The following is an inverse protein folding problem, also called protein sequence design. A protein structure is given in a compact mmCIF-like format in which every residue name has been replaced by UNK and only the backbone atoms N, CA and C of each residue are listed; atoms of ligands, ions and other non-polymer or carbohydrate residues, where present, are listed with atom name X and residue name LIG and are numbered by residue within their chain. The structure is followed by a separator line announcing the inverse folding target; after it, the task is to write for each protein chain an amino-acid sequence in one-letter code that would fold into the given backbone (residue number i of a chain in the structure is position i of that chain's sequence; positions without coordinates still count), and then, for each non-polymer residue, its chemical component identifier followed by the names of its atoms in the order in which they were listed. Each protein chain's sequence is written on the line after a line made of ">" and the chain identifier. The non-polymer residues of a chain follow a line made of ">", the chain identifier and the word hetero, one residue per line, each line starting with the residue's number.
data_IF_546343969057
#
_entry.id   IF_546343969057
#
_cell.length_a   1.000
_cell.length_b   1.000
_cell.length_c   1.000
_cell.angle_alpha   90.00
_cell.angle_beta   90.00
_cell.angle_gamma   90.00
#
_symmetry.space_group_name_H-M   'P 1'
#
loop_
_entity.id
_entity.type
_entity.pdbx_description
1 polymer ?
#
# COMPACT_ATOMS: atom_id res chain seq x y z
N UNK A 1 1.01 4.46 -10.20
CA UNK A 1 0.04 5.14 -9.64
C UNK A 1 -0.51 3.41 -8.48
N UNK A 2 -1.06 4.62 -7.35
CA UNK A 2 -1.38 3.33 -5.98
C UNK A 2 -3.23 3.40 -5.91
N UNK A 3 -3.58 2.22 -6.41
CA UNK A 3 -5.18 1.74 -5.56
C UNK A 3 -4.91 1.06 -4.38
N UNK A 4 -6.08 0.94 -3.76
CA UNK A 4 -6.30 1.04 -2.47
C UNK A 4 -7.80 0.40 -2.01
N UNK A 5 -7.61 -0.88 -1.08
CA UNK A 5 -8.99 -0.27 -0.06
C UNK A 5 -10.18 -0.73 -1.01
N UNK A 6 -10.10 -1.43 -2.00
CA UNK A 6 -11.45 -1.85 -3.21
C UNK A 6 -12.35 -2.46 -2.36
N UNK A 7 -12.10 -3.30 -1.21
CA UNK A 7 -13.21 -3.77 -0.86
C UNK A 7 -14.58 -4.50 -1.39
N UNK A 8 -14.13 -4.89 -2.77
CA UNK A 8 -15.07 -5.41 -4.11
C UNK A 8 -15.85 -6.34 -3.27
N UNK A 9 -17.40 -6.19 -3.62
CA UNK A 9 -18.26 -7.40 -3.55
C UNK A 9 -19.25 -7.02 -4.41
N UNK A 10 -19.81 -7.82 -5.18
CA UNK A 10 -20.80 -8.23 -6.41
C UNK A 10 -21.94 -7.00 -6.00
N UNK A 11 -22.01 -6.34 -6.78
CA UNK A 11 -23.11 -5.13 -6.63
C UNK A 11 -23.40 -3.64 -7.81
N UNK A 12 -24.81 -3.25 -8.35
CA UNK A 12 -23.87 -2.11 -9.12
C UNK A 12 -23.40 -0.86 -9.08
N UNK A 13 -23.36 -0.89 -7.18
CA UNK A 13 -22.43 0.46 -6.72
C UNK A 13 -20.68 0.43 -6.98
N UNK A 14 -20.41 -0.76 -6.67
CA UNK A 14 -18.87 -1.11 -6.95
C UNK A 14 -18.62 -1.44 -8.36
N UNK A 15 -19.67 -2.04 -9.02
CA UNK A 15 -19.50 -2.04 -10.93
C UNK A 15 -19.19 -0.43 -10.71
N UNK A 16 -19.97 0.05 -11.12
CA UNK A 16 -20.15 1.44 -11.39
C UNK A 16 -19.18 1.83 -11.11
N UNK A 17 -18.39 1.83 -9.46
CA UNK A 17 -17.18 2.45 -8.97
C UNK A 17 -15.86 1.59 -9.75
N UNK A 18 -15.65 0.92 -10.30
CA UNK A 18 -14.50 0.01 -11.35
C UNK A 18 -14.75 1.02 -12.15
N UNK A 19 -16.11 1.26 -13.12
CA UNK A 19 -15.81 1.98 -14.45
C UNK A 19 -15.89 3.26 -14.24
N UNK A 20 -16.10 4.09 -13.40
CA UNK A 20 -15.36 5.33 -12.89
C UNK A 20 -13.96 5.12 -12.69
N UNK A 21 -13.50 4.24 -12.10
CA UNK A 21 -12.03 4.13 -11.75
C UNK A 21 -11.42 3.75 -12.69
N UNK A 22 -12.08 3.12 -14.14
CA UNK A 22 -11.26 2.79 -14.95
C UNK A 22 -11.11 3.83 -16.24
N UNK A 23 -12.43 4.49 -16.29
CA UNK A 23 -11.88 5.81 -17.01
C UNK A 23 -10.88 6.68 -16.78
N UNK A 24 -10.72 6.97 -15.28
CA UNK A 24 -9.28 8.13 -14.74
C UNK A 24 -8.56 7.29 -14.70
N UNK A 25 -7.90 5.99 -14.94
CA UNK A 25 -6.98 5.34 -15.39
C UNK A 25 -6.16 5.51 -16.58
N UNK A 26 -7.53 5.28 -17.34
CA UNK A 26 -7.15 5.44 -18.80
C UNK A 26 -6.77 6.90 -19.32
N UNK A 27 -7.29 7.92 -18.55
CA UNK A 27 -6.89 9.02 -18.79
C UNK A 27 -5.43 9.35 -18.21
N UNK A 28 -5.16 8.72 -16.51
CA UNK A 28 -3.85 8.52 -16.86
C UNK A 28 -2.71 8.37 -16.89
N UNK A 29 -2.93 7.31 -17.68
CA UNK A 29 -1.62 6.08 -18.60
C UNK A 29 -0.96 6.15 -17.67
N UNK A 30 -0.90 5.31 -16.44
CA UNK A 30 0.26 4.71 -15.43
C UNK A 30 1.01 3.69 -15.96
N UNK A 31 2.49 4.02 -16.13
CA UNK A 31 2.88 3.18 -16.21
C UNK A 31 3.35 1.58 -15.50
N UNK A 32 3.13 1.74 -14.12
CA UNK A 32 3.22 1.39 -13.17
C UNK A 32 1.68 1.19 -11.96
N UNK A 33 0.76 0.69 -11.64
CA UNK A 33 -0.21 0.07 -10.83
C UNK A 33 0.27 -0.78 -9.69
N UNK A 34 0.50 -0.13 -8.86
CA UNK A 34 0.41 -0.84 -7.32
C UNK A 34 -1.22 -0.84 -6.74
N UNK A 35 -1.50 -1.92 -6.20
CA UNK A 35 -2.31 -2.42 -5.40
C UNK A 35 -2.36 -2.67 -4.01
N UNK A 36 -2.39 -1.14 -3.43
CA UNK A 36 -1.93 -1.82 -2.15
C UNK A 36 -3.05 -2.61 -0.87
N UNK A 37 -3.39 -3.82 -1.16
CA UNK A 37 -4.35 -4.45 -0.57
C UNK A 37 -5.56 -4.05 -0.36
N UNK A 38 -6.32 -5.34 0.27
CA UNK A 38 -8.00 -5.13 0.43
C UNK A 38 -8.41 -5.18 -1.12
N UNK A 39 -8.56 -5.92 -1.84
CA UNK A 39 -8.67 -5.84 -2.75
C UNK A 39 -10.51 -6.34 -3.08
N UNK A 40 -10.51 -7.46 -1.70
CA UNK A 40 -11.72 -8.20 -2.07
C UNK A 40 -12.39 -7.70 0.04
N UNK A 41 -13.45 -7.98 -0.31
CA UNK A 41 -14.08 -7.17 0.99
C UNK A 41 -14.05 -8.66 2.16
N UNK A 42 -14.42 -9.85 1.36
CA UNK A 42 -14.32 -10.80 2.34
C UNK A 42 -13.62 -12.11 2.62
N UNK A 43 -12.43 -12.04 1.27
CA UNK A 43 -11.46 -12.78 0.60
C UNK A 43 -12.00 -14.06 0.09
N UNK A 44 -13.05 -14.06 -0.97
CA UNK A 44 -13.88 -14.95 -1.65
C UNK A 44 -13.82 -14.84 -2.97
N UNK A 45 -13.39 -15.82 -3.54
CA UNK A 45 -12.82 -16.17 -5.19
C UNK A 45 -13.59 -15.16 -6.32
N UNK A 46 -14.69 -15.59 -5.46
CA UNK A 46 -15.97 -14.56 -6.32
C UNK A 46 -15.71 -13.13 -6.59
N UNK A 47 -15.17 -12.44 -5.72
CA UNK A 47 -14.86 -10.96 -5.42
C UNK A 47 -13.65 -11.01 -5.49
N UNK A 48 -12.80 -11.58 -6.02
CA UNK A 48 -11.43 -11.37 -6.59
C UNK A 48 -11.34 -10.91 -8.29
N UNK A 49 -12.26 -12.45 -8.58
CA UNK A 49 -12.51 -12.13 -10.20
C UNK A 49 -12.86 -11.13 -11.05
N UNK A 50 -14.14 -10.23 -10.68
CA UNK A 50 -14.09 -8.84 -11.46
C UNK A 50 -12.90 -8.03 -11.04
N UNK A 51 -12.48 -7.87 -9.85
CA UNK A 51 -11.35 -6.87 -9.60
C UNK A 51 -10.12 -7.21 -10.58
N UNK A 52 -9.85 -8.71 -10.43
CA UNK A 52 -8.53 -9.04 -11.42
C UNK A 52 -9.21 -8.77 -13.30
N UNK A 53 -10.36 -8.85 -13.33
CA UNK A 53 -10.56 -8.40 -15.07
C UNK A 53 -10.45 -7.15 -14.96
N UNK A 54 -10.84 -6.31 -13.63
CA UNK A 54 -10.75 -4.99 -13.98
C UNK A 54 -9.53 -4.17 -14.11
N UNK A 55 -8.31 -4.94 -13.64
CA UNK A 55 -7.05 -4.55 -13.40
C UNK A 55 -5.95 -5.19 -15.06
N UNK A 56 -6.68 -6.41 -15.21
CA UNK A 56 -6.15 -6.71 -16.50
C UNK A 56 -6.71 -6.32 -17.69
N UNK A 57 -7.87 -5.15 -17.77
CA UNK A 57 -7.85 -4.41 -18.63
C UNK A 57 -6.47 -3.45 -18.93
N UNK A 58 -5.87 -3.07 -17.77
CA UNK A 58 -4.51 -1.85 -17.93
C UNK A 58 -3.50 -2.82 -18.50
N UNK A 59 -3.21 -4.48 -18.68
CA UNK A 59 -2.14 -5.26 -18.54
C UNK A 59 -1.30 -5.35 -17.38
N UNK A 60 -1.61 -6.43 -17.26
CA UNK A 60 -1.04 -7.78 -15.95
C UNK A 60 0.28 -6.97 -15.59
N UNK A 61 1.03 -6.93 -17.07
CA UNK A 61 2.47 -7.09 -17.23
C UNK A 61 2.93 -5.62 -16.03
N UNK A 62 1.86 -4.26 -16.14
CA UNK A 62 1.90 -3.28 -15.27
C UNK A 62 1.30 -2.88 -14.00
N UNK A 63 0.78 -4.31 -13.52
CA UNK A 63 0.06 -4.61 -12.49
C UNK A 63 1.23 -4.87 -11.18
N UNK A 64 1.44 -4.55 -9.60
CA UNK A 64 1.78 -5.70 -8.58
C UNK A 64 0.59 -5.08 -7.50
N UNK A 65 0.81 -6.08 -6.92
CA UNK A 65 -0.54 -6.27 -5.50
C UNK A 65 0.05 -6.73 -4.38
N UNK A 66 -0.52 -6.64 -3.11
CA UNK A 66 0.42 -6.82 -2.11
C UNK A 66 -1.85 -7.50 -1.61
N UNK A 67 -1.34 -8.32 -0.90
CA UNK A 67 -2.85 -8.55 0.23
C UNK A 67 -2.79 -7.47 1.09
N UNK A 68 -4.34 -7.38 1.70
CA UNK A 68 -4.36 -6.69 3.18
C UNK A 68 -5.37 -7.70 3.79
N UNK A 69 -5.95 -7.41 5.12
CA UNK A 69 -6.45 -7.71 5.77
C UNK A 69 -7.91 -8.46 5.21
N UNK A 70 -8.38 -8.01 4.28
CA UNK A 70 -9.24 -8.40 4.06
C UNK A 70 -9.47 -9.48 2.64
N UNK A 71 -8.38 -9.89 2.36
CA UNK A 71 -8.23 -10.55 0.88
C UNK A 71 -8.00 -12.29 1.66
N UNK A 72 -7.81 -12.00 2.98
CA UNK A 72 -7.85 -14.01 3.65
C UNK A 72 -8.78 -14.36 4.03
N UNK A 73 -9.38 -15.72 3.83
CA UNK A 73 -10.13 -16.21 4.12
C UNK A 73 -11.02 -16.19 5.62
N UNK A 74 -11.69 -15.55 5.85
CA UNK A 74 -13.03 -15.52 6.98
C UNK A 74 -12.62 -17.03 7.31
N UNK A 75 -11.74 -17.73 8.19
CA UNK A 75 -11.91 -18.93 9.12
C UNK A 75 -10.81 -19.91 8.26
N UNK A 76 -10.03 -19.49 7.63
CA UNK A 76 -8.80 -20.16 6.91
C UNK A 76 -7.79 -20.85 7.94
N UNK A 77 -6.61 -21.57 7.83
CA UNK A 77 -5.90 -22.04 8.65
C UNK A 77 -4.98 -20.43 9.66
N UNK A 78 -5.24 -19.82 9.28
CA UNK A 78 -4.65 -18.64 10.38
C UNK A 78 -5.01 -18.39 11.11
N UNK A 79 -4.00 -17.58 12.57
CA UNK A 79 -5.10 -16.67 13.21
C UNK A 79 -6.53 -16.23 13.23
N UNK A 80 -7.36 -17.09 13.80
CA UNK A 80 -8.90 -16.84 13.78
C UNK A 80 -8.67 -14.79 13.56
N UNK A 81 -9.41 -14.28 12.78
CA UNK A 81 -9.37 -13.09 13.30
C UNK A 81 -10.17 -12.31 14.33
N UNK A 82 -8.96 -11.59 15.22
CA UNK A 82 -9.80 -11.05 16.26
C UNK A 82 -11.03 -10.30 15.90
N UNK A 83 -12.25 -10.58 16.52
CA UNK A 83 -13.44 -10.04 16.59
C UNK A 83 -13.16 -8.97 17.18
N UNK A 84 -13.53 -7.74 16.26
CA UNK A 84 -13.29 -6.60 16.53
C UNK A 84 -13.67 -5.69 18.35
N UNK A 85 -12.83 -6.78 19.33
CA UNK A 85 -13.44 -6.65 20.88
C UNK A 85 -12.35 -7.73 21.18
N UNK A 86 -11.37 -8.06 20.70
CA UNK A 86 -10.24 -8.87 21.71
C UNK A 86 -9.38 -8.52 21.67
N UNK A 87 -8.84 -7.27 22.77
CA UNK A 87 -7.77 -6.53 23.41
C UNK A 87 -6.73 -7.19 23.74
N UNK A 88 -6.82 -8.73 23.85
CA UNK A 88 -5.88 -9.52 24.52
C UNK A 88 -4.76 -10.27 23.91
N UNK A 89 -5.18 -10.53 22.46
CA UNK A 89 -4.87 -11.06 21.30
C UNK A 89 -3.06 -10.92 21.45
N UNK A 90 -2.92 -9.07 21.64
CA UNK A 90 -1.65 -8.71 21.24
C UNK A 90 -0.40 -8.76 22.49
N UNK A 91 -1.69 -8.85 23.87
CA UNK A 91 -0.42 -8.60 25.08
C UNK A 91 -0.10 -10.17 25.69
N UNK A 92 -0.91 -11.17 25.19
CA UNK A 92 -0.20 -12.84 25.67
C UNK A 92 0.53 -13.37 24.05
N UNK A 93 1.13 -12.98 22.91
CA UNK A 93 2.18 -13.65 22.18
C UNK A 93 2.82 -14.42 23.27
N UNK A 94 3.10 -15.97 22.72
CA UNK A 94 4.23 -16.57 23.94
C UNK A 94 5.30 -16.35 22.98
N UNK A 95 6.70 -15.79 23.85
CA UNK A 95 7.92 -15.79 23.60
C UNK A 95 8.41 -16.85 23.29
N UNK A 96 7.88 -18.11 22.15
CA UNK A 96 8.15 -19.56 21.83
C UNK A 96 7.49 -19.23 20.25
N UNK A 97 8.73 -19.66 19.53
CA UNK A 97 8.63 -19.62 18.33
C UNK A 97 7.54 -20.96 18.14
N UNK A 98 6.62 -21.33 17.85
CA UNK A 98 6.05 -22.29 17.42
C UNK A 98 6.32 -23.22 16.23
N UNK A 99 7.06 -23.77 16.67
CA UNK A 99 7.51 -24.66 15.36
C UNK A 99 6.23 -25.44 14.80
N UNK A 100 6.20 -24.76 13.32
CA UNK A 100 5.04 -25.00 12.39
C UNK A 100 4.56 -23.75 12.22
N UNK A 101 5.33 -22.46 12.31
CA UNK A 101 4.96 -21.43 11.12
C UNK A 101 4.62 -21.42 9.90
N UNK A 102 3.33 -21.29 9.92
CA UNK A 102 2.40 -21.51 8.69
C UNK A 102 3.00 -19.92 7.45
N UNK A 103 3.64 -20.65 6.34
CA UNK A 103 4.37 -19.41 5.62
C UNK A 103 2.95 -18.83 5.47
N UNK A 104 3.83 -17.53 4.98
CA UNK A 104 1.95 -16.40 4.72
C UNK A 104 1.23 -17.05 3.61
N UNK A 105 2.21 -17.09 2.83
CA UNK A 105 1.94 -17.95 1.41
C UNK A 105 0.08 -19.01 1.59
N UNK A 106 -0.01 -19.57 2.79
CA UNK A 106 -1.07 -20.90 2.91
C UNK A 106 -2.49 -20.19 3.21
N UNK A 107 -2.24 -18.73 3.95
CA UNK A 107 -3.14 -17.97 4.23
C UNK A 107 -4.08 -17.10 3.42
N UNK A 108 -3.19 -16.33 2.43
CA UNK A 108 -3.52 -15.81 0.97
C UNK A 108 -4.39 -16.51 0.04
N UNK A 109 -4.40 -17.66 0.37
CA UNK A 109 -5.39 -19.01 -0.74
C UNK A 109 -5.73 -17.71 -1.92
N UNK A 110 -6.67 -17.18 -1.79
CA UNK A 110 -7.81 -16.98 -2.36
C UNK A 110 -6.63 -15.76 -3.77
N UNK A 111 -6.25 -14.92 -2.89
CA UNK A 111 -5.24 -13.91 -3.83
C UNK A 111 -4.03 -14.27 -4.48
N UNK A 112 -3.76 -15.68 -4.34
CA UNK A 112 -2.39 -16.66 -4.83
C UNK A 112 -3.17 -17.30 -5.99
N UNK A 113 -4.69 -17.63 -6.08
CA UNK A 113 -5.18 -18.27 -7.41
C UNK A 113 -5.09 -17.23 -8.59
N UNK A 114 -4.83 -15.49 -8.15
CA UNK A 114 -4.15 -14.73 -8.93
C UNK A 114 -3.34 -13.59 -9.62
N UNK A 115 -2.32 -14.01 -8.40
CA UNK A 115 -1.26 -13.53 -8.44
C UNK A 115 0.15 -14.40 -7.59
N UNK A 116 0.80 -14.29 -8.37
CA UNK A 116 2.31 -15.49 -8.02
C UNK A 116 2.54 -15.34 -6.76
N UNK A 117 2.66 -14.33 -5.97
CA UNK A 117 3.47 -14.16 -4.50
C UNK A 117 2.58 -12.80 -3.52
N UNK A 118 2.78 -13.18 -2.23
CA UNK A 118 2.00 -12.11 -1.35
C UNK A 118 2.90 -10.73 -1.27
N UNK A 119 4.28 -10.94 -2.03
CA UNK A 119 5.18 -10.24 -1.93
C UNK A 119 5.60 -9.95 -3.42
N UNK A 120 5.97 -8.43 -3.48
CA UNK A 120 6.61 -8.45 -4.81
C UNK A 120 7.97 -7.13 -4.57
N UNK A 121 9.09 -7.31 -6.10
CA UNK A 121 10.15 -7.22 -5.98
C UNK A 121 10.24 -6.44 -7.46
N UNK A 122 10.48 -4.97 -7.54
CA UNK A 122 10.31 -4.52 -8.91
C UNK A 122 11.63 -3.91 -9.08
N UNK A 123 12.07 -4.05 -9.91
CA UNK A 123 13.01 -2.95 -10.88
C UNK A 123 12.79 -2.00 -12.24
N UNK A 124 12.64 -0.98 -12.39
CA UNK A 124 12.50 -0.21 -13.46
C UNK A 124 13.54 0.42 -14.15
N UNK A 125 13.72 1.54 -14.59
CA UNK A 125 14.71 2.70 -15.73
C UNK A 125 14.33 3.44 -13.78
N UNK A 126 13.68 3.90 -13.89
CA UNK A 126 13.33 4.88 -12.60
C UNK A 126 13.01 4.13 -11.19
N UNK A 127 12.86 3.31 -10.87
CA UNK A 127 12.64 2.98 -9.16
C UNK A 127 13.12 1.57 -9.26
N UNK A 128 12.93 1.26 -7.82
CA UNK A 128 12.84 0.03 -7.20
C UNK A 128 11.63 -0.31 -5.94
N UNK A 129 11.29 -0.74 -6.61
CA UNK A 129 9.59 -1.36 -5.29
C UNK A 129 9.90 -2.39 -5.07
N UNK A 130 9.17 -2.67 -3.18
CA UNK A 130 9.18 -3.67 -2.86
C UNK A 130 8.06 -3.16 -1.86
N UNK A 131 7.16 -4.38 -2.26
CA UNK A 131 5.91 -4.46 -1.73
C UNK A 131 5.80 -5.61 -1.03
N UNK A 132 5.40 -5.75 0.21
CA UNK A 132 5.47 -7.06 1.74
C UNK A 132 4.29 -6.94 2.40
N UNK A 133 3.61 -8.37 2.23
CA UNK A 133 2.76 -8.39 2.87
C UNK A 133 2.70 -7.81 4.61
N UNK A 134 1.53 -7.32 5.23
CA UNK A 134 1.63 -6.63 6.39
C UNK A 134 0.61 -7.68 7.06
N UNK A 135 -0.01 -8.74 7.08
CA UNK A 135 -1.10 -9.23 7.72
C UNK A 135 -0.33 -10.48 8.63
N UNK A 136 -0.80 -10.42 9.74
CA UNK A 136 -0.86 -9.38 10.82
C UNK A 136 0.31 -8.65 11.00
N UNK A 137 1.27 -9.30 10.26
CA UNK A 137 2.80 -8.12 10.56
C UNK A 137 3.59 -8.45 9.59
N UNK A 138 4.38 -7.75 8.86
CA UNK A 138 5.83 -7.99 8.47
C UNK A 138 6.81 -8.82 8.92
N UNK A 139 7.08 -10.13 8.28
CA UNK A 139 8.00 -11.04 8.64
C UNK A 139 9.58 -10.43 8.52
N UNK A 140 10.39 -10.62 9.59
CA UNK A 140 11.74 -9.62 9.83
C UNK A 140 12.29 -10.30 8.79
N UNK A 141 12.37 -11.93 8.19
CA UNK A 141 13.05 -12.35 6.94
C UNK A 141 12.45 -11.34 5.85
N UNK A 142 11.18 -11.30 5.20
CA UNK A 142 10.11 -10.35 4.40
C UNK A 142 10.98 -9.29 4.07
N UNK A 143 11.43 -8.31 5.71
CA UNK A 143 11.54 -7.11 6.12
C UNK A 143 12.95 -7.16 5.57
N UNK A 144 14.04 -7.67 5.98
CA UNK A 144 15.39 -8.16 6.01
C UNK A 144 15.56 -8.10 4.03
N UNK A 145 14.97 -9.06 3.47
CA UNK A 145 14.79 -9.44 1.89
C UNK A 145 14.55 -8.06 1.29
N UNK A 146 13.69 -6.92 1.30
CA UNK A 146 12.83 -5.64 1.30
C UNK A 146 13.60 -4.92 1.39
N UNK A 147 14.36 -4.06 2.45
CA UNK A 147 15.58 -3.43 2.51
C UNK A 147 16.83 -3.87 1.87
N UNK A 148 17.29 -5.23 1.95
CA UNK A 148 18.62 -6.15 0.88
C UNK A 148 18.38 -5.49 -0.59
N UNK A 149 16.84 -6.09 -1.07
CA UNK A 149 16.91 -5.70 -2.49
C UNK A 149 16.72 -4.08 -2.80
N UNK A 150 16.17 -3.11 -1.97
CA UNK A 150 16.44 -1.66 -1.98
C UNK A 150 17.68 -0.89 -1.96
N UNK A 151 18.09 -1.66 -1.16
CA UNK A 151 19.56 -0.95 -0.94
C UNK A 151 20.72 -1.65 -1.66
N UNK A 152 20.41 -2.75 -2.47
CA UNK A 152 21.28 -3.42 -3.51
C UNK A 152 20.74 -2.44 -4.72
N UNK A 153 19.84 -1.16 -5.08
CA UNK A 153 19.55 -0.87 -5.85
C UNK A 153 20.81 0.44 -6.54
N UNK A 154 20.51 0.78 -7.99
CA UNK A 154 21.43 2.10 -8.22
C UNK A 154 21.02 3.38 -7.13
N UNK A 155 21.95 3.81 -6.78
CA UNK A 155 21.58 4.99 -6.11
C UNK A 155 21.10 6.11 -7.06
N UNK A 156 20.77 6.31 -8.03
CA UNK A 156 19.84 6.78 -9.02
C UNK A 156 18.62 6.66 -9.15
N UNK A 157 17.85 5.19 -8.62
CA UNK A 157 16.83 4.73 -8.40
C UNK A 157 15.81 5.36 -7.64
N UNK A 158 14.84 6.03 -7.22
CA UNK A 158 13.46 6.27 -6.69
C UNK A 158 13.18 4.90 -6.12
N UNK A 159 13.76 4.93 -4.49
CA UNK A 159 13.29 3.50 -3.63
C UNK A 159 11.71 3.66 -3.07
N UNK A 160 11.02 2.92 -3.58
CA UNK A 160 9.30 2.69 -3.23
C UNK A 160 9.54 1.50 -1.91
N UNK A 161 8.69 1.85 -1.13
CA UNK A 161 7.74 0.52 -0.08
C UNK A 161 6.60 0.78 -0.49
N UNK A 162 6.24 -0.57 0.12
CA UNK A 162 4.69 -0.76 0.05
C UNK A 162 4.26 -1.86 0.93
N UNK A 163 3.39 -1.02 1.73
CA UNK A 163 2.71 -2.28 2.59
C UNK A 163 1.62 -2.12 2.69
N UNK A 164 0.11 -2.70 3.22
CA UNK A 164 -1.23 -2.31 3.31
C UNK A 164 -1.49 -1.55 4.40
N UNK A 165 -0.97 -1.61 5.89
CA UNK A 165 -1.09 -1.29 6.94
C UNK A 165 -0.30 -0.04 7.30
N UNK A 166 -0.62 0.93 7.88
CA UNK A 166 -0.26 2.22 7.69
C UNK A 166 1.14 2.39 8.95
N UNK A 167 2.08 2.53 8.38
CA UNK A 167 2.96 2.75 9.52
C UNK A 167 2.65 4.15 10.66
N UNK A 168 2.14 5.35 9.82
CA UNK A 168 2.08 6.79 10.50
C UNK A 168 0.54 6.54 11.07
N UNK A 169 -0.18 7.10 11.97
CA UNK A 169 -1.11 7.79 12.35
C UNK A 169 -1.59 9.21 11.05
N UNK A 170 -2.93 8.95 10.70
CA UNK A 170 -3.58 10.13 9.79
C UNK A 170 -4.42 11.02 10.82
N UNK A 171 -4.33 12.32 10.64
CA UNK A 171 -5.17 13.23 11.48
C UNK A 171 -6.42 13.11 10.73
N UNK A 172 -7.42 13.61 12.03
CA UNK A 172 -8.92 13.52 12.40
C UNK A 172 -9.35 11.69 12.05
N UNK A 173 -8.82 11.02 12.06
CA UNK A 173 -8.86 9.30 12.85
C UNK A 173 -8.30 9.11 13.70
N UNK A 174 -10.19 8.60 14.44
CA UNK A 174 -9.11 7.57 15.65
C UNK A 174 -8.65 6.15 15.46
N UNK A 175 -7.35 6.49 15.86
CA UNK A 175 -6.37 4.64 15.86
C UNK A 175 -7.06 4.47 16.36
N UNK A 176 -7.11 2.48 16.20
CA UNK A 176 -8.06 1.46 16.74
C UNK A 176 -6.39 0.63 16.93
N UNK A 177 -6.69 -0.69 17.50
CA UNK A 177 -5.76 -1.58 17.47
C UNK A 177 -5.97 -2.06 16.14
N UNK A 178 -4.67 -2.56 15.84
CA UNK A 178 -4.10 -3.27 14.04
C UNK A 178 -4.50 -2.07 12.76
N UNK A 179 -4.94 -0.59 13.15
CA UNK A 179 -4.96 0.37 12.30
C UNK A 179 -3.34 0.89 11.81
N UNK A 180 -2.80 0.12 12.60
CA UNK A 180 -1.16 0.65 12.40
C UNK A 180 -0.07 -0.67 12.65
N UNK A 181 0.81 -1.06 12.33
CA UNK A 181 1.96 -1.83 12.06
C UNK A 181 2.36 -2.09 13.83
N UNK A 182 2.15 -3.15 14.44
CA UNK A 182 2.83 -2.92 16.00
C UNK A 182 4.43 -2.70 16.03
N UNK A 183 4.75 -3.15 15.16
CA UNK A 183 6.66 -2.75 15.04
C UNK A 183 6.91 -1.67 13.92
N UNK A 184 6.07 -0.72 14.02
CA UNK A 184 5.72 0.46 12.67
C UNK A 184 6.83 1.49 13.03
N UNK A 185 7.44 1.62 13.74
CA UNK A 185 8.48 2.39 14.66
C UNK A 185 10.14 1.75 13.77
N UNK A 186 10.39 0.95 14.05
CA UNK A 186 11.36 0.06 13.67
C UNK A 186 11.75 -0.11 12.20
N UNK A 187 10.14 -0.51 11.57
CA UNK A 187 10.19 -0.42 10.22
C UNK A 187 10.83 0.51 9.38
N UNK A 188 10.01 1.68 10.03
CA UNK A 188 10.25 3.02 9.34
C UNK A 188 11.31 3.54 9.72
N UNK A 189 12.12 2.93 10.87
CA UNK A 189 13.93 3.46 10.93
C UNK A 189 14.41 3.06 9.77
N UNK A 190 14.24 1.45 9.78
CA UNK A 190 15.21 0.74 8.94
C UNK A 190 14.44 1.29 7.62
N UNK A 191 13.60 1.66 6.99
CA UNK A 191 13.60 1.84 5.49
C UNK A 191 13.72 3.41 5.48
N UNK A 192 14.05 4.24 6.59
CA UNK A 192 14.62 5.69 6.79
C UNK A 192 16.48 5.61 6.40
N UNK A 193 16.80 4.78 7.17
CA UNK A 193 18.36 4.01 7.11
C UNK A 193 18.73 3.89 5.79
N UNK A 194 18.16 3.14 5.19
CA UNK A 194 17.58 2.31 3.89
C UNK A 194 17.73 3.55 2.45
N UNK A 195 17.40 4.68 3.04
CA UNK A 195 17.15 5.53 2.23
C UNK A 195 16.33 5.65 1.17
N UNK A 196 14.88 4.96 1.41
CA UNK A 196 13.44 5.13 0.96
C UNK A 196 13.20 6.43 0.63
N UNK A 197 12.50 6.69 -0.45
CA UNK A 197 12.40 8.38 -1.42
C UNK A 197 10.82 8.48 -0.59
N UNK A 198 10.06 7.09 -0.66
CA UNK A 198 8.08 7.12 -1.16
C UNK A 198 8.09 5.61 -0.16
N UNK A 199 6.73 5.88 0.85
CA UNK A 199 6.18 4.64 1.42
C UNK A 199 5.30 4.83 0.98
N UNK A 200 3.86 3.91 0.52
CA UNK A 200 2.96 3.61 0.29
C UNK A 200 2.26 2.79 0.98
N UNK A 201 1.53 3.67 2.04
CA UNK A 201 0.70 2.62 3.22
C UNK A 201 -0.91 2.92 2.48
N UNK A 202 -1.79 2.30 3.23
CA UNK A 202 -3.33 2.14 3.07
C UNK A 202 -4.04 1.78 4.27
N UNK A 203 -4.79 1.00 4.10
CA UNK A 203 -6.33 0.23 5.40
C UNK A 203 -6.96 1.70 5.94
N UNK A 204 -6.32 2.95 6.34
CA UNK A 204 -7.21 3.61 6.91
C UNK A 204 -8.23 4.36 6.21
N UNK A 205 -8.05 4.26 5.14
CA UNK A 205 -9.11 4.81 3.86
C UNK A 205 -9.19 6.39 4.16
N UNK A 206 -8.01 7.05 4.62
CA UNK A 206 -8.07 8.60 4.76
C UNK A 206 -6.86 9.04 3.70
N UNK A 207 -7.15 9.87 2.76
CA UNK A 207 -5.89 10.45 1.80
C UNK A 207 -4.93 11.60 2.91
N UNK A 208 -3.85 11.15 2.95
CA UNK A 208 -2.96 12.24 3.89
C UNK A 208 -1.25 11.46 3.45
N UNK A 209 -0.43 12.72 3.45
CA UNK A 209 0.67 12.69 3.10
C UNK A 209 1.85 13.37 4.43
N UNK A 210 2.64 12.42 4.56
CA UNK A 210 3.75 13.04 5.96
C UNK A 210 4.89 13.12 4.77
N UNK A 211 6.05 13.92 5.29
CA UNK A 211 7.22 13.85 5.03
C UNK A 211 8.32 14.41 6.06
N UNK A 212 9.49 13.29 6.17
CA UNK A 212 10.07 12.84 7.06
C UNK A 212 11.69 13.13 6.62
N UNK A 213 12.47 14.12 7.33
CA UNK A 213 13.68 14.26 7.03
C UNK A 213 14.16 13.67 8.00
N UNK A 214 15.15 13.06 7.47
CA UNK A 214 16.58 12.03 8.23
C UNK A 214 17.60 12.57 7.53
N UNK A 215 18.62 13.16 7.66
CA UNK A 215 20.24 13.24 7.19
C UNK A 215 20.10 13.94 5.74
N UNK A 216 18.99 15.04 5.94
CA UNK A 216 19.18 15.90 4.40
C UNK A 216 18.07 14.95 3.44
N UNK A 217 17.55 13.69 3.65
CA UNK A 217 17.33 13.04 2.56
C UNK A 217 15.57 13.32 3.31
N UNK A 218 14.41 13.29 2.14
CA UNK A 218 12.89 13.26 2.66
C UNK A 218 12.75 12.36 1.93
N UNK A 219 11.65 11.70 3.04
CA UNK A 219 10.88 10.32 2.78
C UNK A 219 9.24 10.75 3.00
N UNK A 220 8.75 10.46 1.60
CA UNK A 220 7.35 10.97 1.38
C UNK A 220 6.58 9.43 2.58
N UNK A 221 5.86 9.49 3.27
CA UNK A 221 4.74 8.16 3.61
C UNK A 221 3.14 9.04 3.27
N UNK A 222 2.71 8.13 2.40
CA UNK A 222 1.55 8.42 1.89
C UNK A 222 0.28 7.37 2.30
N UNK A 223 -0.54 7.92 2.62
CA UNK A 223 -1.53 6.89 2.73
C UNK A 223 -2.88 6.92 1.76
N UNK A 224 -3.20 6.05 0.88
CA UNK A 224 -4.25 5.68 0.55
C UNK A 224 -5.54 5.87 0.83
N UNK A 225 -6.66 6.37 -0.22
CA UNK A 225 -7.85 6.25 0.32
C UNK A 225 -8.72 4.86 -0.24
N UNK A 226 -9.64 4.48 0.45
CA UNK A 226 -10.50 3.38 -0.48
C UNK A 226 -10.80 4.21 -1.90
N UNK A 227 -10.67 2.98 -2.84
CA UNK A 227 -11.33 3.23 -4.62
C UNK A 227 -12.64 3.49 -4.39
N UNK A 228 -13.54 2.53 -3.80
CA UNK A 228 -15.22 2.16 -3.74
C UNK A 228 -15.55 2.71 -3.00
N UNK A 229 -15.24 2.81 -1.56
CA UNK A 229 -16.09 3.28 -0.37
C UNK A 229 -16.68 4.96 -0.46
N UNK A 230 -17.85 4.73 -0.67
CA UNK A 230 -18.86 5.85 -0.98
C UNK A 230 -19.60 6.51 -0.15
N UNK A 231 -19.06 6.18 1.56
CA UNK A 231 -19.45 6.10 2.63
C UNK A 231 -19.32 8.18 2.99
N UNK A 232 -20.49 8.36 3.71
CA UNK A 232 -20.54 9.80 3.52
C UNK A 232 -19.28 10.17 4.51
N UNK A 233 -18.99 11.24 4.07
CA UNK A 233 -17.47 11.57 4.50
C UNK A 233 -16.33 11.22 4.61
N UNK A 234 -16.04 9.90 3.69
CA UNK A 234 -15.27 9.40 2.73
C UNK A 234 -14.46 9.94 1.85
N UNK A 235 -13.30 9.66 1.57
CA UNK A 235 -12.52 10.86 0.01
C UNK A 235 -12.24 9.29 -0.18
N UNK A 236 -12.94 9.19 -1.37
CA UNK A 236 -13.06 7.91 -2.36
C UNK A 236 -12.08 8.21 -3.27
N UNK A 237 -11.00 7.49 -4.32
CA UNK A 237 -10.19 7.46 -5.40
C UNK A 237 -9.14 7.14 -5.42
N UNK A 238 -7.79 7.21 -6.15
CA UNK A 238 -6.71 7.17 -6.55
C UNK A 238 -5.70 8.00 -6.05
N UNK A 239 -4.42 7.62 -6.00
CA UNK A 239 -3.14 8.11 -5.93
C UNK A 239 -2.01 8.11 -7.31
N UNK A 240 -1.83 9.43 -8.00
CA UNK A 240 -0.38 9.47 -9.05
C UNK A 240 0.38 9.96 -8.45
N UNK A 241 1.76 9.07 -8.70
CA UNK A 241 3.03 9.53 -8.48
C UNK A 241 3.83 9.97 -9.73
N UNK A 242 4.31 11.50 -9.70
CA UNK A 242 5.02 11.61 -11.07
C UNK A 242 6.29 11.28 -10.59
N UNK A 243 7.11 10.54 -10.84
CA UNK A 243 9.00 10.30 -10.73
C UNK A 243 9.81 10.57 -11.62
N UNK A 244 10.28 11.60 -11.56
CA UNK A 244 10.77 12.38 -12.65
C UNK A 244 12.57 11.38 -12.42
N UNK A 245 13.64 11.32 -11.22
CA UNK A 245 14.61 10.74 -10.89
C UNK A 245 14.53 10.67 -9.13
N UNK A 246 15.20 9.92 -8.67
CA UNK A 246 15.67 9.64 -7.29
C UNK A 246 14.66 11.22 -6.37
N UNK A 247 14.76 10.75 -5.22
CA UNK A 247 13.87 11.97 -4.65
C UNK A 247 13.15 13.13 -5.12
N UNK A 248 12.73 12.98 -6.60
CA UNK A 248 11.94 14.08 -7.16
C UNK A 248 11.03 13.37 -7.42
N UNK A 249 9.36 14.00 -7.07
CA UNK A 249 8.36 12.94 -6.92
C UNK A 249 7.05 13.85 -6.61
N UNK A 250 6.21 13.92 -6.90
CA UNK A 250 4.98 14.68 -6.61
C UNK A 250 3.75 13.32 -6.47
N UNK A 251 3.36 13.40 -5.76
CA UNK A 251 1.95 12.50 -5.07
C UNK A 251 0.76 13.51 -5.38
N UNK A 252 -0.21 13.24 -6.28
CA UNK A 252 -1.22 13.67 -6.28
C UNK A 252 -2.54 12.97 -5.98
N UNK A 253 -3.81 13.08 -5.23
CA UNK A 253 -4.63 12.54 -4.84
C UNK A 253 -5.93 12.99 -6.35
N UNK A 254 -6.59 12.21 -6.68
CA UNK A 254 -8.10 12.03 -7.74
C UNK A 254 -8.93 11.30 -7.39
N UNK A 255 -9.91 12.47 -6.92
CA UNK A 255 -11.17 11.89 -6.18
C UNK A 255 -12.05 11.47 -7.23
N UNK A 256 -12.73 10.14 -7.16
CA UNK A 256 -13.79 9.72 -7.76
C UNK A 256 -15.42 10.18 -7.74
N UNK A 257 -14.91 11.08 -6.59
CA UNK A 257 -16.59 12.06 -6.52
C UNK A 257 -16.27 13.77 -7.36
N UNK A 258 -15.35 13.40 -8.24
CA UNK A 258 -15.69 14.99 -9.23
C UNK A 258 -14.90 15.76 -8.61
N UNK A 259 -14.41 15.49 -7.22
CA UNK A 259 -13.37 16.29 -7.09
C UNK A 259 -12.11 17.14 -7.84
N UNK A 260 -11.54 18.01 -8.18
CA UNK A 260 -10.30 18.53 -8.59
C UNK A 260 -9.32 18.18 -8.00
N UNK A 261 -8.17 17.13 -9.06
CA UNK A 261 -6.90 17.16 -8.16
C UNK A 261 -6.13 17.98 -7.65
N UNK A 262 -6.04 16.96 -6.03
CA UNK A 262 -5.18 17.82 -5.12
C UNK A 262 -3.69 17.04 -4.68
N UNK A 263 -2.57 17.88 -5.34
CA UNK A 263 -1.08 17.81 -4.62
C UNK A 263 -1.22 17.35 -3.10
N UNK A 264 -0.70 16.61 -3.08
CA UNK A 264 -0.41 15.73 -1.60
C UNK A 264 1.12 16.44 -1.00
N UNK A 265 2.25 15.35 -2.09
CA UNK A 265 3.67 16.09 -1.97
C UNK A 265 4.26 16.26 -3.22
N UNK A 266 5.04 17.34 -3.13
CA UNK A 266 6.17 17.76 -3.97
C UNK A 266 7.29 18.28 -3.71
N UNK A 267 8.10 17.05 -4.14
CA UNK A 267 9.42 17.55 -4.01
C UNK A 267 10.40 18.07 -4.93
N UNK A 268 9.94 18.45 -6.42
CA UNK A 268 10.53 18.33 -7.62
C UNK A 268 11.52 19.64 -6.97
N UNK A 269 11.01 20.84 -6.61
CA UNK A 269 11.19 22.54 -6.44
C UNK A 269 12.29 22.55 -5.52
N UNK A 270 12.71 21.51 -4.54
CA UNK A 270 13.25 21.88 -3.56
C UNK A 270 14.52 22.21 -3.44
N UNK A 271 15.24 21.52 -4.70
CA UNK A 271 17.04 22.04 -5.00
C UNK A 271 16.87 23.32 -5.25
N UNK A 272 16.02 24.12 -5.84
CA UNK A 272 16.21 25.02 -6.19
C UNK A 272 16.35 26.27 -5.47
N UNK A 273 15.63 26.37 -4.56
CA UNK A 273 16.00 26.97 -3.30
C UNK A 273 17.13 27.22 -2.45
N UNK A 274 18.14 26.22 -2.34
CA UNK A 274 19.55 25.87 -1.80
C UNK A 274 20.52 26.89 -2.47
N UNK A 275 20.12 26.65 -4.01
CA UNK A 275 21.34 27.82 -4.38
C UNK A 275 21.34 29.39 -4.28
N UNK A 276 20.18 29.96 -3.24
CA UNK A 276 19.80 31.21 -3.90
C UNK A 276 20.27 31.40 -2.18
N UNK A 277 20.84 31.12 -1.38
CA UNK A 277 20.84 31.47 0.49
C UNK A 277 22.54 30.86 0.54
N UNK A 278 23.53 30.49 -0.39
CA UNK A 278 24.92 30.57 -0.48
C UNK A 278 25.34 32.24 -0.76
#
# INVERSE_FOLDING_TARGET
>A
MQLSDLHYAPGPEADIGLDLARSLINDLDPDLIVVSGDLSRDGLVEQFVPVVEFLASFGMDRVRAIPGNRDYLAGGPGPARPADSDLNYFLEAPDTPADGAVSSGDRATPFLEFFDDVDFFERTKELCLVGLDSEPVIPDDALRRGIAFLEGSSPKLTRVFCTHRSLLPVPRKKIKEGDILPNAGDILDELLMAGVDLILCAHLHRVHAWEMCLDGRTTAVVNAPSLLDRSPGKEVGLLSYDIERRGQLRATFHSLAGDPPRTLVDTRDRRKGKKRAS
#
